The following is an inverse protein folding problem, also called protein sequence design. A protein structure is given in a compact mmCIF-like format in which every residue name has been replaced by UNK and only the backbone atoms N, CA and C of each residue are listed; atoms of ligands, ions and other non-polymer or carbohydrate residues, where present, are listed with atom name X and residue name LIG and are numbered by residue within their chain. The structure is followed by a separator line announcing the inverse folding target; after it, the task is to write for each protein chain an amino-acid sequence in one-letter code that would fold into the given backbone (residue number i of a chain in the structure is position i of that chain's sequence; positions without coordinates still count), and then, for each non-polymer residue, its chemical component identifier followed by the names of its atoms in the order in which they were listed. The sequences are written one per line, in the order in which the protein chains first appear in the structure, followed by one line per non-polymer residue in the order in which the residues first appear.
data_IF_361162112496
#
_entry.id   IF_361162112496
#
_cell.length_a   1.000
_cell.length_b   1.000
_cell.length_c   1.000
_cell.angle_alpha   90.00
_cell.angle_beta   90.00
_cell.angle_gamma   90.00
#
_symmetry.space_group_name_H-M   'P 1'
#
loop_
_entity.id
_entity.type
_entity.pdbx_description
1 polymer ?
#
# COMPACT_ATOMS: atom_id res chain seq x y z
N UNK A 1 1.16 8.98 -1.95
CA UNK A 1 0.60 8.86 -0.59
C UNK A 1 -0.86 8.59 -0.67
N UNK A 2 -0.86 8.13 0.52
CA UNK A 2 -2.50 7.08 0.52
C UNK A 2 -3.15 8.48 0.92
N UNK A 3 -4.34 8.56 0.52
CA UNK A 3 -5.41 9.53 1.35
C UNK A 3 -5.42 9.36 2.92
N UNK A 4 -5.41 10.91 3.55
CA UNK A 4 -5.37 10.62 5.02
C UNK A 4 -6.82 10.35 5.39
N UNK A 5 -7.95 10.62 4.87
CA UNK A 5 -9.31 9.99 5.59
C UNK A 5 -9.01 8.51 5.62
N UNK A 6 -8.79 8.12 4.04
CA UNK A 6 -8.43 6.66 3.46
C UNK A 6 -7.92 5.38 4.69
N UNK A 7 -6.56 6.08 5.12
CA UNK A 7 -5.16 5.70 5.56
C UNK A 7 -5.96 5.08 7.11
N UNK A 8 -6.45 6.19 7.58
CA UNK A 8 -7.32 6.40 9.22
C UNK A 8 -8.18 5.60 9.42
N UNK A 9 -9.37 5.51 8.38
CA UNK A 9 -10.26 4.65 8.51
C UNK A 9 -10.16 3.41 8.39
N UNK A 10 -8.98 2.72 7.26
CA UNK A 10 -8.48 1.56 7.58
C UNK A 10 -7.64 1.25 8.09
N UNK A 11 -7.01 2.18 9.17
CA UNK A 11 -6.33 1.62 10.27
C UNK A 11 -4.41 0.99 9.54
N UNK A 12 -4.40 1.98 8.31
CA UNK A 12 -3.07 1.39 7.63
C UNK A 12 -2.00 1.66 8.44
N UNK A 13 -1.83 2.50 9.09
CA UNK A 13 -0.83 2.45 9.95
C UNK A 13 0.03 1.48 10.75
N UNK A 14 -1.19 0.47 11.17
CA UNK A 14 -0.70 -0.59 12.00
C UNK A 14 0.04 -1.61 10.86
N UNK A 15 0.36 -1.65 9.74
CA UNK A 15 0.65 -2.33 8.94
C UNK A 15 2.64 -1.75 8.16
N UNK A 16 3.35 -2.03 7.65
CA UNK A 16 4.13 -1.88 7.48
C UNK A 16 4.85 -2.79 5.67
N UNK A 17 3.88 -3.54 5.47
CA UNK A 17 3.72 -4.00 3.94
C UNK A 17 2.35 -3.83 3.46
N UNK A 18 1.68 -3.92 2.19
CA UNK A 18 0.63 -4.09 1.44
C UNK A 18 1.35 -4.95 0.78
N UNK A 19 0.05 -6.11 0.64
CA UNK A 19 -0.12 -7.02 -1.49
C UNK A 19 -0.99 -5.64 -2.19
N UNK A 20 -0.47 -5.85 -3.33
CA UNK A 20 -1.09 -5.48 -4.65
C UNK A 20 -1.77 -6.48 -5.59
N UNK A 21 -2.72 -6.64 -5.82
CA UNK A 21 -2.56 -7.54 -6.93
C UNK A 21 -3.71 -6.97 -8.24
N UNK A 22 -3.18 -7.42 -9.82
CA UNK A 22 -3.37 -6.57 -10.68
C UNK A 22 -3.58 -8.13 -11.74
N UNK A 23 -5.02 -8.62 -12.03
CA UNK A 23 -4.90 -9.52 -12.35
C UNK A 23 -4.58 -11.52 -11.92
N UNK A 24 -3.02 -11.44 -12.24
CA UNK A 24 -2.34 -12.84 -11.68
C UNK A 24 -1.56 -12.23 -11.03
N UNK A 25 -0.80 -10.92 -11.35
CA UNK A 25 0.01 -10.04 -10.50
C UNK A 25 0.07 -9.92 -9.02
N UNK A 26 0.60 -10.90 -8.49
CA UNK A 26 0.95 -10.16 -6.50
C UNK A 26 2.21 -9.78 -6.50
N UNK A 27 2.41 -8.61 -6.13
CA UNK A 27 3.25 -7.55 -5.86
C UNK A 27 3.54 -7.10 -4.03
N UNK A 28 4.48 -6.46 -3.60
CA UNK A 28 4.23 -6.66 -2.01
C UNK A 28 4.99 -5.09 -2.08
N UNK A 29 4.17 -4.11 -1.78
CA UNK A 29 4.74 -2.72 -1.53
C UNK A 29 5.27 -2.79 0.35
N UNK A 30 5.90 -1.71 0.39
CA UNK A 30 5.74 -0.94 1.76
C UNK A 30 5.23 -0.14 2.11
N UNK A 31 4.64 -0.13 3.10
CA UNK A 31 3.88 1.28 4.09
C UNK A 31 4.42 1.52 5.31
N UNK A 32 5.13 2.88 4.99
CA UNK A 32 5.59 3.93 6.42
C UNK A 32 4.44 5.07 6.56
N UNK A 33 4.78 5.40 7.36
CA UNK A 33 4.06 6.46 8.40
C UNK A 33 5.08 7.29 8.30
N UNK A 34 4.62 8.61 8.14
CA UNK A 34 5.86 9.79 7.73
C UNK A 34 4.76 10.96 8.83
N UNK A 35 5.13 11.18 9.97
CA UNK A 35 4.99 11.96 11.07
C UNK A 35 5.65 13.21 10.54
N UNK A 36 5.37 14.59 10.71
CA UNK A 36 5.57 15.67 10.27
C UNK A 36 5.49 16.37 11.50
N UNK A 37 7.11 16.37 12.56
CA UNK A 37 6.76 17.22 13.41
C UNK A 37 7.41 18.58 13.45
N UNK A 38 7.53 18.93 12.49
CA UNK A 38 8.20 20.64 12.23
C UNK A 38 6.91 21.31 11.85
N UNK A 39 5.55 20.99 11.94
CA UNK A 39 4.36 21.68 11.40
C UNK A 39 3.31 21.02 12.39
N UNK A 40 2.92 21.50 13.40
CA UNK A 40 2.15 21.66 13.96
C UNK A 40 0.68 21.64 13.48
N UNK A 41 -0.23 20.46 12.97
CA UNK A 41 -1.30 20.62 12.30
C UNK A 41 -1.63 19.75 11.15
N UNK A 42 -0.09 19.48 10.51
CA UNK A 42 0.04 18.92 9.56
C UNK A 42 -0.57 17.15 10.17
N UNK A 43 -1.16 16.61 9.47
CA UNK A 43 -2.17 14.89 9.47
C UNK A 43 -0.79 14.23 9.04
N UNK A 44 -0.70 13.38 9.88
CA UNK A 44 0.58 12.23 9.39
C UNK A 44 -0.14 11.60 8.33
N UNK A 45 0.78 11.00 7.51
CA UNK A 45 0.42 9.91 6.26
C UNK A 45 0.68 8.64 6.11
N UNK A 46 0.30 8.10 5.50
CA UNK A 46 0.75 6.85 5.21
C UNK A 46 1.54 6.80 3.68
N UNK A 47 2.68 6.62 3.41
CA UNK A 47 3.09 6.03 1.98
C UNK A 47 3.88 4.82 1.83
N UNK A 48 3.08 4.63 0.24
CA UNK A 48 3.38 3.10 -0.12
C UNK A 48 4.67 3.62 -0.57
N UNK A 49 5.76 2.38 -0.86
CA UNK A 49 7.12 2.45 -0.86
C UNK A 49 7.55 1.38 -1.60
N UNK A 50 8.28 1.29 -2.80
CA UNK A 50 8.36 0.10 -3.53
C UNK A 50 8.98 0.27 -4.86
N UNK A 51 9.10 -0.59 -5.85
CA UNK A 51 9.45 -0.35 -7.30
C UNK A 51 8.13 0.18 -8.02
N UNK A 52 7.74 1.17 -7.69
CA UNK A 52 6.30 1.08 -8.66
C UNK A 52 6.87 1.18 -10.24
N UNK A 53 7.96 1.29 -10.92
CA UNK A 53 8.03 1.19 -12.07
C UNK A 53 7.97 -0.50 -12.63
N UNK A 54 8.77 -1.68 -11.68
CA UNK A 54 8.23 -2.83 -11.90
C UNK A 54 7.34 -3.18 -11.74
N UNK A 55 6.13 -3.12 -10.60
CA UNK A 55 4.81 -3.48 -10.59
C UNK A 55 4.46 -2.56 -11.92
N UNK A 56 4.12 -2.01 -12.37
CA UNK A 56 3.82 -1.14 -13.70
C UNK A 56 3.92 -1.72 -14.85
N UNK A 57 5.50 -2.35 -14.89
CA UNK A 57 6.09 -2.98 -15.67
C UNK A 57 5.06 -4.80 -15.94
N UNK A 58 5.14 -5.05 -15.23
CA UNK A 58 4.52 -6.07 -14.81
C UNK A 58 3.07 -6.46 -15.10
N UNK A 59 2.39 -5.46 -14.54
CA UNK A 59 0.82 -5.06 -14.82
C UNK A 59 0.46 -4.40 -15.98
N UNK A 60 1.70 -4.42 -17.27
CA UNK A 60 1.78 -3.66 -18.49
C UNK A 60 0.77 -2.06 -18.30
N UNK A 61 1.08 -1.40 -17.56
CA UNK A 61 0.26 -0.19 -17.10
C UNK A 61 1.36 0.96 -17.63
N UNK A 62 0.97 2.09 -19.05
CA UNK A 62 1.66 2.41 -19.47
C UNK A 62 0.99 4.43 -18.54
N UNK A 63 2.16 5.01 -18.82
CA UNK A 63 1.85 6.32 -18.39
C UNK A 63 1.65 7.35 -19.54
N UNK A 64 0.13 8.16 -19.60
CA UNK A 64 -0.82 8.02 -17.92
C UNK A 64 -1.57 7.46 -18.18
N UNK A 65 -1.56 6.35 -17.08
CA UNK A 65 -2.80 5.90 -16.69
C UNK A 65 -3.18 5.86 -14.82
N UNK A 66 -4.33 6.27 -14.66
CA UNK A 66 -4.53 6.46 -13.40
C UNK A 66 -5.11 5.05 -12.98
N UNK A 67 -4.72 4.79 -11.76
CA UNK A 67 -5.00 3.47 -11.20
C UNK A 67 -5.78 3.24 -9.95
N UNK A 68 -6.61 2.64 -10.00
CA UNK A 68 -7.76 2.24 -8.89
C UNK A 68 -7.38 1.28 -8.14
N UNK A 69 -7.01 1.85 -6.51
CA UNK A 69 -7.32 0.80 -5.42
C UNK A 69 -8.49 0.65 -4.65
N UNK A 70 -8.58 -0.98 -4.59
CA UNK A 70 -9.65 -1.15 -3.25
C UNK A 70 -9.26 -1.74 -2.45
N UNK A 71 -9.06 -1.66 -1.63
CA UNK A 71 -8.58 -2.53 0.10
C UNK A 71 -10.04 -3.92 -0.40
N UNK A 72 -9.51 -5.16 -0.52
CA UNK A 72 -10.01 -6.13 -0.65
C UNK A 72 -10.49 -6.73 0.85
N UNK A 73 -9.53 -7.06 1.28
CA UNK A 73 -8.92 -8.00 2.75
C UNK A 73 -7.95 -7.62 3.93
N UNK A 74 -7.92 -8.49 4.76
CA UNK A 74 -6.55 -8.33 5.32
C UNK A 74 -5.89 -9.60 5.18
N UNK A 75 -4.89 -9.74 4.76
CA UNK A 75 -4.48 -11.60 5.02
C UNK A 75 -3.25 -11.77 5.59
N UNK A 76 -3.42 -13.03 6.01
CA UNK A 76 -1.88 -13.20 7.29
C UNK A 76 -1.17 -14.04 6.06
N UNK A 77 0.48 -13.93 6.08
CA UNK A 77 1.28 -14.51 5.39
C UNK A 77 2.05 -15.22 6.62
N UNK A 78 2.39 -15.78 6.31
CA UNK A 78 3.37 -17.00 7.05
C UNK A 78 4.75 -16.31 6.52
N UNK A 79 5.71 -15.76 7.06
CA UNK A 79 6.65 -15.84 5.83
C UNK A 79 7.82 -16.12 7.34
N UNK A 80 8.98 -17.27 7.04
CA UNK A 80 9.51 -18.27 8.03
C UNK A 80 9.30 -17.65 9.85
N UNK A 81 8.42 -18.21 9.90
CA UNK A 81 7.89 -18.60 11.61
C UNK A 81 7.16 -16.78 12.03
N UNK A 82 6.96 -15.80 10.68
CA UNK A 82 6.45 -14.70 11.40
C UNK A 82 5.18 -14.39 10.54
N UNK A 83 4.30 -14.73 11.57
CA UNK A 83 2.70 -14.12 10.94
C UNK A 83 2.98 -12.61 10.63
N UNK A 84 2.87 -12.48 9.59
CA UNK A 84 2.75 -10.79 9.15
C UNK A 84 1.44 -11.06 8.51
N UNK A 85 0.03 -9.51 9.10
CA UNK A 85 -1.28 -9.09 8.19
C UNK A 85 -0.54 -8.09 7.65
N UNK A 86 -1.31 -8.28 6.44
CA UNK A 86 -1.25 -6.98 5.55
C UNK A 86 -2.38 -6.91 5.15
N UNK A 87 -2.37 -5.54 4.70
CA UNK A 87 -3.86 -5.27 3.59
C UNK A 87 -3.66 -5.87 1.96
N UNK A 88 -4.48 -6.37 1.45
CA UNK A 88 -4.60 -6.49 0.49
C UNK A 88 -5.34 -5.76 -0.25
N UNK A 89 -4.61 -4.84 -1.62
CA UNK A 89 -5.80 -4.18 -2.33
C UNK A 89 -5.25 -4.28 -3.72
N UNK A 90 -6.52 -4.82 -4.66
CA UNK A 90 -6.85 -4.82 -6.02
C UNK A 90 -6.59 -3.58 -6.49
N UNK A 91 -5.93 -3.92 -7.44
CA UNK A 91 -5.59 -2.80 -8.39
C UNK A 91 -6.05 -2.88 -9.91
N UNK A 92 -7.14 -1.78 -10.69
CA UNK A 92 -7.56 -1.92 -12.00
C UNK A 92 -6.96 -0.28 -12.69
#
# INVERSE_FOLDING_TARGET
TVPVEYSFAHKLDKYKKAALIHDDIRYTMGLKLIQDHIRPGRRSHIKMTGNWRVFGTMCDYELPKMLRFKLVEKVKEDVEVVNIEMPLFHVC
#
